data_IF_222365519939
#
_entry.id   IF_222365519939
#
_cell.length_a   1.000
_cell.length_b   1.000
_cell.length_c   1.000
_cell.angle_alpha   90.00
_cell.angle_beta   90.00
_cell.angle_gamma   90.00
#
_symmetry.space_group_name_H-M   'P 1'
#
loop_
_entity.id
_entity.type
_entity.pdbx_description
1 polymer ?
#
# COMPACT_ATOMS: atom_id res chain seq x y z
N UNK A 1 -13.95 0.94 9.36
CA UNK A 1 -15.18 0.98 8.03
C UNK A 1 -13.99 0.98 6.59
N UNK A 2 -13.30 -0.31 6.17
CA UNK A 2 -12.52 -0.72 5.48
C UNK A 2 -12.86 0.26 4.45
N UNK A 3 -11.63 1.47 3.79
CA UNK A 3 -11.51 2.05 2.73
C UNK A 3 -12.04 1.34 1.64
N UNK A 4 -12.70 1.62 0.76
CA UNK A 4 -13.27 1.14 -0.79
C UNK A 4 -11.80 1.03 -1.17
N UNK A 5 -11.00 1.65 -1.65
CA UNK A 5 -9.23 1.86 -2.13
C UNK A 5 -8.54 0.80 -1.59
N UNK A 6 -8.40 0.78 -0.55
CA UNK A 6 -7.90 -0.80 0.34
C UNK A 6 -7.99 -2.20 -0.34
N UNK A 7 -9.35 -2.25 -0.85
CA UNK A 7 -9.45 -3.65 -1.31
C UNK A 7 -8.90 -3.26 -2.92
N UNK A 8 -9.05 -2.58 -3.40
CA UNK A 8 -8.58 -2.38 -4.80
C UNK A 8 -6.69 -2.71 -4.86
N UNK A 9 -6.20 -2.03 -4.00
CA UNK A 9 -4.83 -2.45 -3.47
C UNK A 9 -4.85 -3.48 -3.38
N UNK A 10 -5.59 -4.40 -2.33
CA UNK A 10 -5.32 -5.61 -1.84
C UNK A 10 -5.35 -6.65 -2.98
N UNK A 11 -6.52 -6.74 -4.28
CA UNK A 11 -6.49 -7.51 -5.32
C UNK A 11 -5.39 -7.14 -6.09
N UNK A 12 -4.82 -5.84 -6.28
CA UNK A 12 -3.66 -5.82 -7.36
C UNK A 12 -2.59 -6.03 -7.15
N UNK A 13 -2.35 -6.05 -5.19
CA UNK A 13 -1.30 -7.06 -4.61
C UNK A 13 -0.94 -8.63 -5.33
N UNK A 14 -2.60 -9.04 -4.75
CA UNK A 14 -2.65 -10.48 -4.80
C UNK A 14 -2.36 -10.49 -6.36
N UNK A 15 -2.96 -9.56 -7.49
CA UNK A 15 -2.41 -10.25 -9.00
C UNK A 15 -1.51 -10.14 -9.16
N UNK A 16 -0.27 -9.21 -8.73
CA UNK A 16 1.04 -8.95 -8.81
C UNK A 16 1.81 -10.39 -8.43
N UNK A 17 1.53 -11.03 -6.82
CA UNK A 17 2.56 -11.68 -6.53
C UNK A 17 1.71 -12.71 -5.78
N UNK A 18 0.18 -12.83 -5.67
CA UNK A 18 -0.29 -14.06 -4.80
C UNK A 18 -0.87 -13.48 -3.15
N UNK A 19 -1.64 -14.14 -2.91
CA UNK A 19 -1.54 -13.80 -1.10
C UNK A 19 -0.73 -14.49 -0.24
N UNK A 20 -0.01 -15.71 -0.68
CA UNK A 20 1.07 -16.34 0.22
C UNK A 20 2.49 -15.31 0.19
N UNK A 21 2.57 -14.87 -0.53
CA UNK A 21 4.20 -14.72 -1.38
C UNK A 21 3.66 -12.95 -0.55
N UNK A 22 2.75 -11.64 -0.90
CA UNK A 22 2.16 -10.78 -0.21
C UNK A 22 2.17 -10.90 0.90
N UNK A 23 2.04 -11.63 1.89
CA UNK A 23 1.82 -12.00 3.08
C UNK A 23 3.25 -12.41 3.91
N UNK A 24 4.09 -13.26 3.06
CA UNK A 24 5.50 -13.54 3.01
C UNK A 24 6.34 -12.67 3.23
N UNK A 25 6.39 -11.21 2.34
CA UNK A 25 7.19 -10.39 2.40
C UNK A 25 6.33 -9.03 3.30
N UNK A 26 5.10 -9.18 3.74
CA UNK A 26 5.38 -8.21 4.47
C UNK A 26 4.28 -7.09 3.92
N UNK A 27 3.63 -7.31 2.70
CA UNK A 27 2.66 -5.97 1.79
C UNK A 27 1.88 -6.41 2.44
N UNK A 28 0.85 -7.39 2.78
CA UNK A 28 -0.38 -7.75 3.45
C UNK A 28 -0.16 -7.90 4.56
N UNK A 29 -1.25 -7.68 5.41
CA UNK A 29 -1.37 -8.29 7.11
C UNK A 29 -2.74 -8.92 7.15
N UNK A 30 -2.73 -9.99 7.90
CA UNK A 30 -3.73 -10.79 8.63
C UNK A 30 -4.06 -9.92 10.14
N UNK A 31 -5.38 -9.72 10.09
CA UNK A 31 -5.55 -9.44 11.46
C UNK A 31 -7.04 -10.50 11.93
N UNK A 32 -6.85 -10.73 13.61
CA UNK A 32 -7.17 -11.85 14.42
C UNK A 32 -8.64 -12.53 13.50
N UNK A 33 -9.17 -11.73 12.65
CA UNK A 33 -10.62 -12.28 12.09
C UNK A 33 -9.98 -12.49 10.46
N UNK A 34 -8.99 -13.11 9.94
CA UNK A 34 -8.50 -13.55 8.92
C UNK A 34 -8.82 -12.02 7.80
N UNK A 35 -9.19 -11.48 8.43
CA UNK A 35 -8.87 -9.91 7.04
C UNK A 35 -7.68 -9.78 6.93
N UNK A 36 -7.45 -9.25 5.70
CA UNK A 36 -6.02 -8.87 5.36
C UNK A 36 -6.39 -7.22 5.07
N UNK A 37 -5.56 -6.89 5.27
CA UNK A 37 -5.10 -5.46 5.18
C UNK A 37 -3.62 -5.21 4.72
N UNK A 38 -3.73 -3.60 3.57
CA UNK A 38 -1.90 -3.62 3.09
C UNK A 38 -1.11 -2.69 4.27
N UNK A 39 -0.56 -3.42 4.38
CA UNK A 39 0.99 -2.61 5.28
C UNK A 39 1.31 -1.47 4.72
N UNK A 40 1.96 -0.86 5.86
CA UNK A 40 2.71 0.62 5.28
C UNK A 40 4.00 0.11 4.72
N UNK A 41 4.54 -0.98 4.16
CA UNK A 41 5.66 -1.69 3.18
C UNK A 41 4.62 -1.86 2.24
N UNK A 42 3.41 -2.57 2.20
CA UNK A 42 3.13 -2.73 0.73
C UNK A 42 2.12 -1.77 -0.04
N UNK A 43 2.01 -0.38 0.90
CA UNK A 43 1.68 0.79 0.34
C UNK A 43 3.09 1.37 -0.36
N UNK A 44 4.02 1.88 0.73
CA UNK A 44 5.03 2.55 0.18
C UNK A 44 5.68 1.57 -1.55
N UNK A 45 5.26 -0.08 -1.31
CA UNK A 45 6.27 -0.98 -2.84
C UNK A 45 5.46 -0.06 -3.74
N UNK A 46 4.00 -0.22 -3.81
CA UNK A 46 3.25 0.56 -4.58
C UNK A 46 3.57 1.77 -5.13
N UNK A 47 3.70 2.57 -4.41
CA UNK A 47 3.70 4.06 -4.49
C UNK A 47 5.01 4.25 -5.48
N UNK A 48 6.33 3.42 -4.78
CA UNK A 48 7.87 3.64 -5.83
C UNK A 48 7.45 2.54 -6.83
N UNK A 49 6.85 1.13 -7.00
CA UNK A 49 6.59 1.00 -8.38
C UNK A 49 5.67 1.04 -9.16
N UNK A 50 5.10 1.28 -8.41
CA UNK A 50 3.49 1.09 -9.24
C UNK A 50 3.58 2.86 -10.21
N UNK A 51 3.75 3.61 -9.29
CA UNK A 51 4.02 5.17 -9.57
C UNK A 51 5.37 5.73 -10.44
N UNK A 52 6.30 4.68 -9.96
CA UNK A 52 7.51 4.62 -11.02
C UNK A 52 7.21 4.20 -12.10
N UNK A 53 6.50 3.72 -12.56
CA UNK A 53 5.45 3.03 -14.33
C UNK A 53 4.74 4.13 -14.96
N UNK A 54 4.50 5.49 -13.83
CA UNK A 54 3.28 6.60 -14.11
C UNK A 54 3.96 7.15 -14.08
N UNK A 55 5.22 7.87 -12.94
CA UNK A 55 5.60 9.34 -12.99
C UNK A 55 6.81 9.07 -12.54
N UNK A 56 7.97 10.43 -13.11
CA UNK A 56 9.38 9.96 -13.02
C UNK A 56 9.27 10.42 -11.01
N UNK A 57 11.11 9.81 -10.65
CA UNK A 57 11.38 9.81 -9.56
C UNK A 57 10.92 10.82 -8.27
N UNK A 58 11.28 12.23 -8.99
CA UNK A 58 10.50 12.73 -8.42
C UNK A 58 9.23 13.63 -8.01
N UNK A 59 8.30 12.58 -8.75
CA UNK A 59 6.62 12.88 -8.48
C UNK A 59 6.40 11.86 -7.27
N UNK A 60 6.80 10.59 -7.60
CA UNK A 60 6.60 9.82 -6.69
C UNK A 60 7.34 9.67 -5.26
N UNK A 61 8.15 10.62 -5.18
CA UNK A 61 9.01 11.43 -3.77
C UNK A 61 7.61 12.11 -2.95
N UNK A 62 7.15 13.33 -4.12
CA UNK A 62 6.63 14.21 -3.42
C UNK A 62 5.43 13.79 -3.21
N UNK A 63 4.53 12.53 -4.20
CA UNK A 63 3.64 11.59 -3.60
C UNK A 63 3.62 11.58 -2.02
N UNK A 64 4.47 10.53 -2.12
CA UNK A 64 4.58 9.58 -0.67
C UNK A 64 5.13 10.79 0.69
N UNK A 65 5.54 11.47 0.38
CA UNK A 65 6.00 12.83 1.47
C UNK A 65 4.34 13.65 1.86
N UNK A 66 3.83 13.70 0.70
CA UNK A 66 2.56 14.63 0.75
C UNK A 66 1.34 13.48 1.45
N UNK A 67 1.27 12.18 0.80
CA UNK A 67 0.76 11.45 1.76
C UNK A 67 1.27 11.01 3.56
N UNK A 68 2.79 11.01 3.62
CA UNK A 68 3.04 10.59 4.59
C UNK A 68 2.90 11.79 6.04
N UNK A 69 2.91 13.15 5.34
CA UNK A 69 2.59 14.80 6.25
C UNK A 69 1.41 15.09 6.26
N UNK A 70 0.10 14.25 5.95
CA UNK A 70 -1.13 14.20 6.13
C UNK A 70 -1.39 13.21 6.74
N UNK A 71 -1.16 11.88 6.66
CA UNK A 71 -1.10 10.90 7.56
C UNK A 71 -0.46 11.98 9.55
N UNK A 72 0.19 12.09 9.33
CA UNK A 72 0.87 12.64 10.64
C UNK A 72 0.17 13.62 11.18
N UNK A 73 -0.23 14.61 10.39
CA UNK A 73 -0.75 16.07 10.37
C UNK A 73 -2.23 15.79 11.16
N UNK A 74 -2.79 14.65 10.32
CA UNK A 74 -4.20 14.26 10.13
C UNK A 74 -4.50 13.84 12.24
N UNK A 75 -3.19 13.09 12.43
CA UNK A 75 -3.25 12.70 13.94
C UNK A 75 -4.10 10.92 13.91
N UNK A 76 -3.25 10.06 14.43
CA UNK A 76 -3.50 8.60 14.45
C UNK A 76 -4.39 8.95 16.18
#
# INVERSE_FOLDING_TARGET
MHDPDDIKIINRLRDQFGEAECLRLGFLGKDDNATLYVSAKGLGYLLEVVAGEIASNHEAYAAGYDQGYNQAKDGY
#
